data_IF_471248208199
#
_entry.id   IF_471248208199
#
_cell.length_a   1.000
_cell.length_b   1.000
_cell.length_c   1.000
_cell.angle_alpha   90.00
_cell.angle_beta   90.00
_cell.angle_gamma   90.00
#
_symmetry.space_group_name_H-M   'P 1'
#
loop_
_entity.id
_entity.type
_entity.pdbx_description
1 polymer ?
#
# COMPACT_ATOMS: atom_id res chain seq x y z
N UNK A 1 -50.33 -9.28 17.86
CA UNK A 1 -50.64 -10.13 17.03
C UNK A 1 -49.70 -9.79 16.38
N UNK A 2 -48.37 -10.86 16.15
CA UNK A 2 -47.39 -10.68 15.58
C UNK A 2 -47.49 -11.44 14.20
N UNK A 3 -47.42 -11.18 12.76
CA UNK A 3 -47.25 -12.04 11.47
C UNK A 3 -46.14 -12.43 11.62
N UNK A 4 -46.12 -13.76 12.09
CA UNK A 4 -44.90 -14.13 11.23
C UNK A 4 -44.73 -15.10 9.72
N UNK A 5 -44.39 -14.19 8.92
CA UNK A 5 -44.81 -14.37 7.36
C UNK A 5 -43.60 -15.36 7.19
N UNK A 6 -43.94 -16.52 7.05
CA UNK A 6 -42.83 -17.99 6.46
C UNK A 6 -41.97 -17.55 5.81
N UNK A 7 -40.23 -18.00 5.59
CA UNK A 7 -39.24 -17.71 4.64
C UNK A 7 -39.82 -18.91 3.13
N UNK A 8 -40.53 -19.66 3.36
CA UNK A 8 -40.86 -20.77 2.62
C UNK A 8 -41.31 -20.17 1.27
N UNK A 9 -41.90 -19.08 1.29
CA UNK A 9 -42.96 -18.48 0.06
C UNK A 9 -41.53 -17.85 -0.99
N UNK A 10 -40.91 -17.18 -0.62
CA UNK A 10 -39.62 -16.96 -1.42
C UNK A 10 -38.73 -17.85 -2.08
N UNK A 11 -38.34 -18.66 -1.91
CA UNK A 11 -37.84 -20.18 -2.24
C UNK A 11 -38.55 -20.66 -3.51
N UNK A 12 -40.08 -20.78 -3.46
CA UNK A 12 -40.64 -21.25 -4.47
C UNK A 12 -40.64 -20.51 -5.61
N UNK A 13 -40.46 -18.91 -5.46
CA UNK A 13 -40.13 -17.91 -6.52
C UNK A 13 -39.47 -18.10 -7.29
N UNK A 14 -38.11 -18.56 -6.52
CA UNK A 14 -36.80 -18.03 -7.10
C UNK A 14 -36.53 -19.44 -7.75
N UNK A 15 -37.11 -20.93 -7.13
CA UNK A 15 -37.01 -22.24 -7.84
C UNK A 15 -37.89 -22.12 -9.50
N UNK A 16 -39.11 -21.23 -9.69
CA UNK A 16 -40.30 -21.38 -10.21
C UNK A 16 -39.15 -20.03 -11.61
N UNK A 17 -38.54 -19.18 -11.30
CA UNK A 17 -37.98 -18.39 -12.33
C UNK A 17 -36.61 -18.85 -12.44
N UNK A 18 -36.30 -19.99 -11.90
CA UNK A 18 -34.56 -20.35 -12.49
C UNK A 18 -35.39 -21.44 -13.41
N UNK A 19 -36.33 -22.35 -12.72
CA UNK A 19 -37.07 -23.33 -13.95
C UNK A 19 -37.23 -22.77 -15.35
N UNK A 20 -37.67 -21.48 -15.56
CA UNK A 20 -38.27 -21.03 -16.42
C UNK A 20 -36.97 -20.56 -17.15
N UNK A 21 -36.24 -19.87 -16.87
CA UNK A 21 -34.95 -19.78 -17.14
C UNK A 21 -34.18 -20.74 -18.04
N UNK A 22 -34.43 -22.15 -17.18
CA UNK A 22 -33.64 -23.00 -17.66
C UNK A 22 -34.69 -23.80 -19.24
N UNK A 23 -35.49 -23.85 -19.22
CA UNK A 23 -36.74 -23.79 -20.03
C UNK A 23 -36.45 -23.02 -21.20
N UNK A 24 -36.40 -21.77 -21.49
CA UNK A 24 -35.81 -20.59 -22.03
C UNK A 24 -34.63 -20.50 -22.89
N UNK A 25 -33.88 -22.25 -22.23
CA UNK A 25 -32.63 -22.00 -23.16
C UNK A 25 -32.44 -23.30 -24.04
N UNK A 26 -33.90 -24.09 -23.93
CA UNK A 26 -34.25 -24.61 -25.19
C UNK A 26 -34.27 -24.02 -26.47
N UNK A 27 -34.04 -22.94 -26.63
CA UNK A 27 -33.68 -21.94 -27.72
C UNK A 27 -32.59 -21.51 -28.19
N UNK A 28 -31.49 -21.95 -27.30
CA UNK A 28 -29.97 -21.93 -27.89
C UNK A 28 -29.34 -22.50 -28.38
N UNK A 29 -30.15 -23.66 -29.16
CA UNK A 29 -29.45 -24.29 -30.34
C UNK A 29 -29.07 -23.65 -31.75
N UNK A 30 -28.96 -22.39 -31.71
CA UNK A 30 -28.66 -21.60 -32.73
C UNK A 30 -27.10 -20.84 -32.12
N UNK A 31 -26.62 -21.10 -31.24
CA UNK A 31 -25.26 -20.34 -30.33
C UNK A 31 -24.30 -21.45 -30.53
N UNK A 32 -22.89 -21.23 -31.27
CA UNK A 32 -22.40 -21.72 -30.84
C UNK A 32 -21.51 -22.55 -30.03
N UNK A 33 -21.20 -23.64 -29.45
CA UNK A 33 -20.97 -24.45 -28.76
C UNK A 33 -19.95 -23.23 -27.42
N UNK A 34 -19.16 -22.75 -27.77
CA UNK A 34 -18.13 -21.67 -27.03
C UNK A 34 -19.22 -20.62 -26.01
N UNK A 35 -20.09 -20.02 -26.93
CA UNK A 35 -20.89 -19.23 -26.42
C UNK A 35 -21.81 -19.60 -25.66
N UNK A 36 -22.40 -20.97 -25.29
CA UNK A 36 -23.29 -21.54 -23.96
C UNK A 36 -22.18 -21.46 -22.99
N UNK A 37 -20.50 -22.19 -23.27
CA UNK A 37 -20.09 -22.52 -22.05
C UNK A 37 -19.75 -21.22 -21.38
N UNK A 38 -19.31 -20.16 -22.14
CA UNK A 38 -19.37 -19.02 -21.83
C UNK A 38 -20.23 -18.59 -21.01
N UNK A 39 -21.83 -18.43 -21.23
CA UNK A 39 -22.96 -18.48 -20.59
C UNK A 39 -23.24 -18.58 -19.67
N UNK A 40 -22.78 -20.39 -19.35
CA UNK A 40 -22.98 -21.48 -18.23
C UNK A 40 -21.89 -20.88 -17.24
N UNK A 41 -20.56 -20.57 -17.57
CA UNK A 41 -19.24 -20.08 -17.00
C UNK A 41 -19.58 -18.75 -16.01
N UNK A 42 -20.53 -17.66 -16.62
CA UNK A 42 -20.51 -16.43 -16.16
C UNK A 42 -21.96 -16.60 -14.97
N UNK A 43 -22.93 -17.28 -15.47
CA UNK A 43 -23.76 -17.80 -14.33
C UNK A 43 -23.74 -18.29 -13.48
N UNK A 44 -22.40 -19.51 -13.15
CA UNK A 44 -21.47 -20.20 -12.13
C UNK A 44 -21.07 -19.05 -11.49
N UNK A 45 -20.12 -17.97 -11.76
CA UNK A 45 -19.28 -16.75 -10.94
C UNK A 45 -20.30 -16.24 -10.60
N UNK A 46 -21.80 -15.92 -10.77
CA UNK A 46 -22.31 -14.93 -10.50
C UNK A 46 -23.07 -15.87 -9.12
N UNK A 47 -23.48 -16.95 -9.55
CA UNK A 47 -23.96 -17.74 -8.42
C UNK A 47 -23.09 -17.78 -7.23
N UNK A 48 -22.15 -18.33 -7.59
CA UNK A 48 -20.62 -18.46 -6.43
C UNK A 48 -20.30 -17.32 -5.83
N UNK A 49 -20.46 -16.07 -6.37
CA UNK A 49 -19.92 -14.83 -5.86
C UNK A 49 -21.23 -14.03 -5.66
N UNK A 50 -22.48 -14.26 -5.49
CA UNK A 50 -23.32 -13.42 -5.11
C UNK A 50 -24.85 -13.85 -3.98
N UNK A 51 -24.76 -15.49 -4.16
CA UNK A 51 -25.92 -16.00 -3.80
C UNK A 51 -25.34 -16.61 -1.74
N UNK A 52 -24.12 -16.72 -1.89
CA UNK A 52 -23.88 -16.95 -0.35
C UNK A 52 -24.53 -15.50 0.50
N UNK A 53 -23.80 -14.41 0.04
CA UNK A 53 -23.63 -13.06 0.35
C UNK A 53 -25.18 -12.76 0.50
N UNK A 54 -26.22 -12.79 -0.59
CA UNK A 54 -27.72 -12.56 -0.83
C UNK A 54 -28.22 -13.05 0.68
N UNK A 55 -28.13 -14.48 0.58
CA UNK A 55 -28.45 -15.34 2.01
C UNK A 55 -28.23 -15.17 3.24
N UNK A 56 -26.94 -15.06 3.16
CA UNK A 56 -26.49 -14.88 4.46
C UNK A 56 -26.66 -13.16 4.98
N UNK A 57 -27.20 -12.23 4.64
CA UNK A 57 -27.01 -10.75 4.52
C UNK A 57 -25.96 -10.58 4.90
N UNK A 58 -25.19 -10.69 4.84
CA UNK A 58 -23.53 -10.47 4.97
C UNK A 58 -22.50 -10.32 3.46
N UNK A 59 -22.45 -8.75 3.58
CA UNK A 59 -21.62 -8.56 2.31
C UNK A 59 -19.98 -8.38 2.81
N UNK A 60 -19.59 -8.97 1.81
CA UNK A 60 -17.91 -8.55 2.03
C UNK A 60 -17.26 -7.64 2.30
N UNK A 61 -18.07 -6.76 1.39
CA UNK A 61 -17.04 -5.49 1.61
C UNK A 61 -18.01 -4.26 2.94
N UNK A 62 -18.62 -4.68 3.78
CA UNK A 62 -19.71 -4.33 4.95
C UNK A 62 -18.19 -4.16 6.35
N UNK A 63 -17.65 -5.53 6.27
CA UNK A 63 -16.66 -5.72 6.63
C UNK A 63 -14.78 -5.54 6.20
N UNK A 64 -14.53 -4.03 6.57
CA UNK A 64 -13.14 -4.24 5.73
C UNK A 64 -12.50 -4.88 6.66
N UNK A 65 -11.21 -5.87 6.06
CA UNK A 65 -9.98 -6.67 6.91
C UNK A 65 -9.62 -5.40 7.69
N UNK A 66 -8.93 -5.77 8.81
CA UNK A 66 -8.59 -4.57 9.86
C UNK A 66 -7.01 -5.23 8.99
N UNK A 67 -6.15 -3.91 9.33
CA UNK A 67 -4.97 -3.90 8.90
C UNK A 67 -4.08 -4.31 10.18
N UNK A 68 -3.53 -5.29 10.10
CA UNK A 68 -2.65 -5.72 10.66
C UNK A 68 -1.55 -4.67 11.02
N UNK A 69 -1.30 -4.79 12.65
CA UNK A 69 -0.19 -3.81 13.84
C UNK A 69 -0.64 -2.31 13.07
N UNK A 70 -2.08 -1.79 12.79
CA UNK A 70 -2.31 -0.43 12.80
C UNK A 70 -1.89 0.65 13.97
N UNK A 71 -1.53 -0.14 15.45
CA UNK A 71 -1.14 0.59 16.54
C UNK A 71 0.65 1.00 16.31
N UNK A 72 0.87 -0.08 15.55
CA UNK A 72 2.69 -0.07 15.07
C UNK A 72 2.75 1.36 14.32
N UNK A 73 2.03 1.44 13.19
CA UNK A 73 1.92 2.52 12.16
C UNK A 73 1.66 3.95 12.76
N UNK A 74 1.03 3.78 13.95
CA UNK A 74 0.50 5.20 14.93
C UNK A 74 1.57 5.47 16.01
N UNK A 75 2.22 4.36 16.37
CA UNK A 75 3.34 4.74 17.38
C UNK A 75 4.68 5.18 16.18
N UNK A 76 4.90 4.77 15.31
CA UNK A 76 5.90 5.69 14.48
C UNK A 76 5.69 6.98 14.26
N UNK A 77 4.14 7.12 13.77
CA UNK A 77 4.04 8.62 13.35
C UNK A 77 4.12 9.65 14.93
N UNK A 78 3.70 9.04 16.03
CA UNK A 78 4.08 9.73 17.12
C UNK A 78 5.76 10.17 17.36
N UNK A 79 6.23 8.89 18.02
CA UNK A 79 7.56 8.48 18.25
C UNK A 79 8.91 8.57 17.63
N UNK A 80 8.27 8.94 16.28
CA UNK A 80 9.66 8.92 14.95
C UNK A 80 9.99 7.31 14.89
N UNK A 81 10.85 7.43 13.59
CA UNK A 81 11.21 5.63 13.15
C UNK A 81 12.80 5.64 14.01
N UNK A 82 13.04 4.46 14.33
CA UNK A 82 14.41 4.28 14.75
C UNK A 82 15.22 3.72 13.77
N UNK A 83 16.40 4.38 13.25
CA UNK A 83 17.35 4.07 12.50
C UNK A 83 18.47 3.96 12.51
N UNK A 84 18.85 2.23 12.78
CA UNK A 84 20.22 1.91 13.25
C UNK A 84 21.24 2.99 12.60
N UNK A 85 22.46 3.74 13.21
CA UNK A 85 23.29 3.99 13.30
C UNK A 85 23.10 5.58 12.69
N UNK A 86 21.70 5.91 13.11
CA UNK A 86 21.69 7.37 12.35
C UNK A 86 21.42 7.98 13.82
N UNK A 87 21.32 9.32 14.35
CA UNK A 87 21.05 9.82 14.72
C UNK A 87 19.61 11.05 14.69
N UNK A 88 18.65 10.46 15.21
CA UNK A 88 17.62 11.66 15.25
C UNK A 88 17.78 12.85 15.87
N UNK A 89 17.88 13.73 15.15
CA UNK A 89 17.63 15.38 16.25
C UNK A 89 16.53 15.80 16.35
N UNK A 90 15.61 15.68 15.33
CA UNK A 90 14.08 16.38 15.98
C UNK A 90 13.24 15.72 15.19
N UNK A 91 12.15 14.99 15.64
CA UNK A 91 10.61 15.11 14.84
C UNK A 91 9.64 15.43 15.77
N UNK A 92 8.38 16.13 14.76
CA UNK A 92 7.44 16.64 14.87
C UNK A 92 6.17 16.34 13.71
N UNK A 93 4.93 15.89 13.98
CA UNK A 93 3.91 16.04 13.32
C UNK A 93 3.72 17.17 12.36
N UNK A 94 3.85 17.29 11.17
CA UNK A 94 3.18 18.62 9.80
C UNK A 94 1.83 18.17 9.48
N UNK A 95 0.78 19.32 9.49
CA UNK A 95 0.58 18.93 8.35
C UNK A 95 0.84 19.50 6.90
N UNK A 96 0.15 18.09 5.76
CA UNK A 96 0.66 18.52 4.15
C UNK A 96 -1.00 18.00 3.91
N UNK A 97 -1.40 19.22 3.03
CA UNK A 97 -2.29 18.88 2.77
C UNK A 97 -3.74 18.31 3.48
N UNK A 98 -4.49 17.63 3.48
CA UNK A 98 -5.50 16.76 4.23
C UNK A 98 -4.88 15.96 5.27
N UNK A 99 -3.03 15.45 5.20
CA UNK A 99 -2.43 14.45 5.72
C UNK A 99 -1.40 15.33 7.11
N UNK A 100 -1.45 14.43 8.22
CA UNK A 100 -0.15 14.56 8.80
C UNK A 100 0.70 13.75 8.86
N UNK A 101 1.87 13.86 8.37
CA UNK A 101 3.00 13.59 8.38
C UNK A 101 4.45 13.19 9.17
N UNK A 102 4.47 12.59 9.83
CA UNK A 102 6.00 13.22 10.34
C UNK A 102 7.08 13.59 9.85
N UNK A 103 7.81 14.60 10.00
CA UNK A 103 8.86 15.02 9.87
C UNK A 103 10.26 14.77 10.55
N UNK A 104 10.68 13.79 10.69
CA UNK A 104 11.76 13.68 10.98
C UNK A 104 13.09 14.22 10.58
N UNK A 105 14.13 14.82 11.31
CA UNK A 105 15.81 14.99 10.78
C UNK A 105 16.94 13.89 11.11
N UNK A 106 17.73 13.49 10.48
CA UNK A 106 18.51 12.70 10.83
C UNK A 106 19.74 13.23 10.42
N UNK A 107 20.69 13.24 11.39
CA UNK A 107 22.15 13.42 10.76
C UNK A 107 22.87 12.09 10.40
N UNK A 108 22.98 12.30 9.37
CA UNK A 108 24.16 11.24 8.28
C UNK A 108 25.41 12.09 7.63
N UNK A 109 26.46 11.44 8.08
CA UNK A 109 27.19 12.12 7.59
C UNK A 109 27.92 14.16 7.73
N UNK A 110 27.43 14.20 9.00
CA UNK A 110 27.14 15.75 9.34
C UNK A 110 26.78 16.90 8.53
N UNK A 111 25.72 15.91 7.48
CA UNK A 111 24.40 16.05 7.26
C UNK A 111 22.88 16.32 7.59
N UNK A 112 22.38 17.57 7.37
CA UNK A 112 21.00 16.97 8.30
C UNK A 112 19.94 16.78 7.23
N UNK A 113 19.56 15.34 7.27
CA UNK A 113 18.78 14.86 5.98
C UNK A 113 17.17 14.81 6.55
N UNK A 114 16.31 15.62 6.05
CA UNK A 114 14.68 15.43 6.19
C UNK A 114 13.74 14.42 5.69
N UNK A 115 13.66 13.35 6.92
CA UNK A 115 12.78 11.99 6.12
C UNK A 115 11.32 12.54 6.51
N UNK A 116 10.43 12.67 5.34
CA UNK A 116 8.83 13.24 5.76
C UNK A 116 8.38 11.26 5.61
N UNK A 117 7.54 11.03 6.69
CA UNK A 117 6.83 9.70 6.93
C UNK A 117 5.26 10.13 6.72
N UNK A 118 4.60 9.38 5.90
CA UNK A 118 2.96 9.36 6.64
C UNK A 118 2.77 7.87 6.06
N UNK A 119 2.10 7.59 6.97
CA UNK A 119 1.17 6.80 7.91
C UNK A 119 -0.22 6.01 7.39
N UNK A 120 -0.25 5.01 6.76
CA UNK A 120 -1.85 4.66 6.97
C UNK A 120 -2.73 4.90 8.05
N UNK A 121 -3.24 5.72 7.54
CA UNK A 121 -4.19 6.15 8.97
C UNK A 121 -5.89 5.37 8.98
N UNK A 122 -5.80 4.70 8.43
CA UNK A 122 -6.98 3.47 8.51
C UNK A 122 -7.62 2.38 7.31
N UNK A 123 -8.40 1.72 7.54
CA UNK A 123 -8.63 0.51 6.42
C UNK A 123 -9.13 0.85 5.20
N UNK A 124 -9.12 1.86 5.20
CA UNK A 124 -10.09 3.05 4.00
C UNK A 124 -8.94 3.43 2.90
N UNK A 125 -7.70 3.79 4.17
CA UNK A 125 -6.84 4.80 3.37
C UNK A 125 -5.91 3.88 2.54
N UNK A 126 -5.78 4.22 1.14
CA UNK A 126 -4.80 3.83 0.18
C UNK A 126 -4.01 4.69 -0.07
N UNK A 127 -2.51 4.67 -0.50
CA UNK A 127 -1.55 5.37 -1.34
C UNK A 127 -2.20 5.87 -2.38
N UNK A 128 -2.31 7.50 -2.84
CA UNK A 128 -3.04 7.89 -3.50
C UNK A 128 -1.81 9.12 -4.94
N UNK A 129 -1.91 10.33 -4.40
CA UNK A 129 -0.81 11.27 -5.18
C UNK A 129 0.03 11.90 -4.01
N UNK A 130 0.35 11.86 -3.14
CA UNK A 130 0.60 12.13 -2.50
C UNK A 130 2.04 13.13 -2.14
N UNK A 131 2.69 12.70 -3.58
CA UNK A 131 3.92 13.23 -4.05
C UNK A 131 3.72 14.77 -4.67
N UNK A 132 2.47 14.69 -5.20
CA UNK A 132 1.68 15.78 -5.32
C UNK A 132 1.89 17.12 -4.19
N UNK A 133 1.14 16.60 -3.45
CA UNK A 133 0.90 17.28 -1.89
C UNK A 133 2.29 18.02 -1.12
N UNK A 134 3.60 17.20 -1.40
CA UNK A 134 4.33 17.65 -0.59
C UNK A 134 5.26 18.49 -2.03
N UNK A 135 4.81 18.57 -3.32
CA UNK A 135 5.59 19.19 -4.33
C UNK A 135 5.01 20.39 -4.19
N UNK A 136 3.79 20.70 -3.59
CA UNK A 136 2.77 21.77 -3.47
C UNK A 136 3.04 22.40 -2.39
N UNK A 137 3.15 21.95 -1.41
CA UNK A 137 4.00 22.23 0.15
C UNK A 137 4.84 23.42 0.17
N UNK A 138 6.33 22.59 -0.53
CA UNK A 138 7.30 22.96 -0.74
C UNK A 138 7.79 23.66 -1.52
N UNK A 139 6.71 24.19 -2.72
CA UNK A 139 6.90 24.88 -4.09
C UNK A 139 8.06 25.01 -4.57
N UNK A 140 8.56 24.05 -4.52
CA UNK A 140 9.64 23.48 -5.26
C UNK A 140 10.05 23.37 -6.51
N UNK A 141 11.08 23.55 -7.33
CA UNK A 141 11.07 23.22 -8.67
C UNK A 141 11.79 21.90 -8.60
N UNK A 142 12.02 21.00 -9.60
CA UNK A 142 12.33 19.61 -9.98
C UNK A 142 12.46 19.28 -11.80
N UNK A 143 13.45 18.49 -11.08
CA UNK A 143 14.24 17.74 -12.73
C UNK A 143 14.63 16.10 -12.32
N UNK A 144 15.50 16.44 -13.56
CA UNK A 144 17.12 14.63 -13.22
C UNK A 144 16.00 13.78 -13.07
N UNK A 145 14.69 13.30 -13.25
CA UNK A 145 13.78 12.18 -12.85
C UNK A 145 14.32 10.49 -13.24
N UNK A 146 14.92 10.08 -12.48
CA UNK A 146 15.41 8.42 -12.53
C UNK A 146 13.91 7.25 -11.72
N UNK A 147 13.65 6.43 -12.15
CA UNK A 147 13.89 5.34 -11.27
C UNK A 147 14.67 4.49 -10.87
N UNK A 148 15.05 3.70 -9.32
CA UNK A 148 16.11 3.34 -8.94
C UNK A 148 15.57 2.06 -8.19
N UNK A 149 16.37 1.10 -8.12
CA UNK A 149 16.14 -0.18 -7.45
C UNK A 149 17.12 0.08 -6.21
N UNK A 150 16.80 -0.65 -5.03
CA UNK A 150 17.69 -1.32 -4.35
C UNK A 150 17.09 -2.36 -3.12
N UNK A 151 17.89 -3.01 -2.95
CA UNK A 151 17.56 -4.03 -2.01
C UNK A 151 17.47 -3.73 -0.32
N UNK A 152 16.40 -4.12 0.74
CA UNK A 152 16.23 -4.15 1.89
C UNK A 152 16.39 -5.58 2.84
N UNK A 153 17.51 -5.90 3.68
CA UNK A 153 17.59 -7.12 4.13
C UNK A 153 17.15 -6.69 5.88
N UNK A 154 16.51 -7.81 6.52
CA UNK A 154 16.36 -7.15 8.04
C UNK A 154 17.63 -8.57 8.55
N UNK A 155 18.62 -8.09 8.99
CA UNK A 155 19.68 -8.91 9.52
C UNK A 155 19.34 -8.82 11.01
N UNK A 156 18.42 -10.02 11.49
CA UNK A 156 18.06 -10.59 12.78
C UNK A 156 19.15 -11.33 13.60
N UNK A 157 19.96 -10.58 14.34
CA UNK A 157 21.41 -11.28 14.64
C UNK A 157 20.83 -12.47 16.28
N UNK A 158 19.73 -12.78 15.80
CA UNK A 158 19.43 -13.75 16.85
C UNK A 158 18.81 -15.13 16.70
N UNK A 159 17.89 -15.47 15.35
CA UNK A 159 16.89 -15.97 14.97
C UNK A 159 17.29 -16.44 14.24
N UNK A 160 18.22 -17.87 13.98
CA UNK A 160 17.68 -18.93 13.20
C UNK A 160 17.21 -19.53 13.03
N UNK A 161 15.74 -19.19 12.45
CA UNK A 161 14.55 -19.90 12.70
C UNK A 161 14.66 -20.84 10.95
N UNK A 162 15.13 -21.69 11.24
CA UNK A 162 15.11 -23.07 10.33
C UNK A 162 14.04 -23.20 9.27
N UNK A 163 13.74 -22.22 8.42
CA UNK A 163 13.13 -21.84 7.25
C UNK A 163 14.01 -20.62 6.70
N UNK A 164 14.97 -21.03 5.99
CA UNK A 164 15.92 -19.92 5.20
C UNK A 164 15.04 -18.85 4.11
N UNK A 165 13.82 -18.17 4.63
CA UNK A 165 13.92 -16.80 3.59
C UNK A 165 14.25 -15.60 4.85
N UNK A 166 14.89 -15.25 4.00
CA UNK A 166 16.21 -13.91 4.22
C UNK A 166 14.71 -13.35 4.41
N UNK A 167 14.02 -12.36 5.14
CA UNK A 167 13.35 -11.18 4.70
C UNK A 167 14.12 -9.74 4.00
N UNK A 168 13.70 -10.41 2.84
CA UNK A 168 14.36 -9.69 1.69
C UNK A 168 13.08 -8.35 1.28
N UNK A 169 13.22 -7.47 0.92
CA UNK A 169 12.07 -6.82 0.42
C UNK A 169 13.30 -6.18 -0.57
N UNK A 170 12.55 -5.89 -2.26
CA UNK A 170 12.91 -5.37 -3.03
C UNK A 170 11.97 -3.88 -3.37
N UNK A 171 12.84 -2.63 -3.39
CA UNK A 171 12.23 -1.50 -2.86
C UNK A 171 12.75 -0.55 -4.76
N UNK A 172 11.32 -0.19 -5.51
CA UNK A 172 11.71 0.36 -6.72
C UNK A 172 11.51 1.73 -6.11
N UNK A 173 12.25 3.39 -5.99
CA UNK A 173 11.94 4.56 -5.62
C UNK A 173 12.06 4.98 -7.56
N UNK A 174 11.48 6.84 -6.72
CA UNK A 174 11.66 8.09 -7.88
C UNK A 174 12.93 8.44 -6.97
N UNK A 175 13.68 8.80 -7.83
CA UNK A 175 14.80 10.02 -7.34
C UNK A 175 15.29 10.90 -8.08
N UNK A 176 14.93 12.28 -8.16
CA UNK A 176 15.25 13.34 -8.45
C UNK A 176 15.94 14.27 -7.94
N UNK A 177 16.13 16.03 -8.56
CA UNK A 177 16.29 16.70 -8.09
C UNK A 177 15.42 17.52 -7.60
N UNK A 178 15.13 18.27 -6.48
CA UNK A 178 14.71 19.53 -6.01
C UNK A 178 15.00 20.61 -5.44
N UNK A 179 14.76 21.80 -5.98
CA UNK A 179 15.11 23.29 -5.39
C UNK A 179 14.09 24.31 -4.77
N UNK A 180 14.26 24.67 -3.70
CA UNK A 180 13.50 26.10 -3.45
C UNK A 180 15.03 27.17 -4.11
N UNK A 181 14.44 28.54 -3.32
CA UNK A 181 15.62 29.72 -3.67
C UNK A 181 16.49 29.64 -2.20
N UNK A 182 16.45 28.34 -1.60
CA UNK A 182 17.38 28.51 -0.60
C UNK A 182 17.50 27.32 -0.32
N UNK A 183 17.28 26.43 -1.03
CA UNK A 183 18.27 24.73 -0.94
C UNK A 183 17.93 23.93 -1.70
N UNK A 184 18.34 22.63 -2.24
CA UNK A 184 18.65 22.19 -3.41
C UNK A 184 18.99 20.82 -2.71
N UNK A 185 18.27 19.57 -2.97
CA UNK A 185 17.61 18.53 -2.68
C UNK A 185 18.62 17.44 -3.77
N UNK A 186 18.68 16.32 -3.43
CA UNK A 186 18.80 15.08 -4.14
C UNK A 186 17.53 14.13 -3.40
N UNK A 187 16.14 13.76 -4.06
CA UNK A 187 14.77 13.47 -3.36
C UNK A 187 14.48 12.04 -3.46
N UNK A 188 14.29 10.80 -2.94
CA UNK A 188 14.03 9.88 -3.25
C UNK A 188 12.63 9.38 -2.26
N UNK A 189 12.11 8.79 -2.97
CA UNK A 189 10.53 8.87 -2.96
C UNK A 189 10.27 7.55 -3.47
N UNK A 190 9.16 6.66 -1.96
CA UNK A 190 8.47 5.68 -2.48
C UNK A 190 6.92 5.23 -1.75
N UNK A 191 6.30 4.14 -1.79
CA UNK A 191 5.32 4.09 -0.71
C UNK A 191 5.84 2.18 -0.60
N UNK A 192 6.39 1.94 0.89
CA UNK A 192 6.97 1.20 1.44
C UNK A 192 5.93 0.12 2.11
N UNK A 193 5.77 -1.02 1.81
CA UNK A 193 4.76 -1.94 2.56
C UNK A 193 6.16 -3.14 3.32
N UNK A 194 5.24 -4.35 3.75
CA UNK A 194 5.91 -5.39 3.95
C UNK A 194 6.48 -6.12 2.77
N UNK A 195 7.55 -6.61 2.82
CA UNK A 195 8.55 -7.59 1.61
C UNK A 195 8.67 -6.58 -0.13
N UNK A 196 8.24 -5.16 0.40
CA UNK A 196 8.33 -4.29 -0.97
C UNK A 196 8.01 -2.75 -0.83
N UNK A 197 8.47 -1.86 -1.94
CA UNK A 197 8.04 -0.79 -1.71
C UNK A 197 7.95 -0.48 -3.63
N UNK A 198 7.18 0.83 -3.31
CA UNK A 198 6.93 1.43 -5.29
C UNK A 198 6.98 2.33 -4.96
N UNK A 199 7.25 3.93 -5.80
CA UNK A 199 6.64 4.78 -5.70
C UNK A 199 5.07 5.05 -6.66
N UNK A 200 4.46 3.80 -7.41
CA UNK A 200 3.66 3.99 -7.66
C UNK A 200 2.22 3.20 -7.21
N UNK A 201 1.20 4.15 -6.71
CA UNK A 201 0.20 3.21 -6.01
C UNK A 201 0.21 2.59 -6.22
N UNK A 202 -0.45 2.17 -7.83
CA UNK A 202 -0.78 0.86 -8.25
C UNK A 202 -0.28 -0.44 -7.78
N UNK A 203 0.90 -0.70 -7.27
CA UNK A 203 1.47 -1.45 -7.48
C UNK A 203 1.33 -2.21 -5.48
N UNK A 204 1.57 -1.16 -5.15
CA UNK A 204 0.17 -1.80 -3.66
C UNK A 204 -0.65 -1.89 -3.63
N UNK A 205 -1.58 -1.41 -4.57
CA UNK A 205 -2.94 -1.85 -4.77
C UNK A 205 -3.19 -3.38 -5.15
N UNK A 206 -2.43 -3.72 -6.30
CA UNK A 206 -2.27 -5.01 -6.64
C UNK A 206 -1.70 -6.14 -5.17
N UNK A 207 -0.71 -5.69 -4.90
CA UNK A 207 -0.22 -5.93 -3.53
C UNK A 207 -1.72 -6.67 -2.08
N UNK A 208 -2.55 -5.27 -1.85
CA UNK A 208 -2.85 -5.20 -1.18
C UNK A 208 -4.42 -6.11 -1.77
N UNK A 209 -5.22 -6.00 -3.05
CA UNK A 209 -5.76 -6.84 -3.63
C UNK A 209 -5.74 -8.04 -3.07
N UNK A 210 -4.50 -8.87 -3.60
CA UNK A 210 -3.72 -10.45 -3.54
C UNK A 210 -3.83 -10.67 -2.26
N UNK A 211 -3.75 -9.74 -0.47
CA UNK A 211 -3.83 -9.83 0.32
C UNK A 211 -5.33 -10.01 1.13
N UNK A 212 -6.00 -9.29 0.09
CA UNK A 212 -7.53 -9.61 0.46
C UNK A 212 -8.22 -11.03 0.32
N UNK A 213 -7.65 -11.17 -0.14
CA UNK A 213 -8.10 -13.00 -0.39
C UNK A 213 -7.85 -13.82 0.75
N UNK A 214 -7.00 -13.52 1.85
CA UNK A 214 -7.09 -14.16 2.22
C UNK A 214 -7.17 -13.31 3.68
N UNK A 215 -8.15 -12.32 3.40
CA UNK A 215 -9.07 -11.19 4.49
C UNK A 215 -7.77 -10.50 4.90
N UNK A 216 -6.80 -10.27 4.80
CA UNK A 216 -5.53 -9.66 5.34
C UNK A 216 -5.35 -7.89 4.46
N UNK A 217 -4.71 -7.24 5.01
CA UNK A 217 -4.95 -5.83 4.18
C UNK A 217 -3.32 -5.15 4.41
N UNK A 218 -2.59 -4.94 3.65
CA UNK A 218 -1.17 -4.76 3.23
C UNK A 218 -1.17 -3.30 4.23
N UNK A 219 -0.51 -3.09 5.37
CA UNK A 219 -0.02 -1.94 5.82
C UNK A 219 0.92 -0.73 4.66
N UNK A 220 1.03 0.30 4.51
CA UNK A 220 1.90 1.19 4.00
C UNK A 220 1.87 2.12 4.47
N UNK A 221 3.42 2.78 3.99
CA UNK A 221 3.80 3.94 4.38
C UNK A 221 4.57 4.60 3.34
N UNK A 222 3.80 6.07 3.30
CA UNK A 222 4.71 6.83 1.97
C UNK A 222 6.39 7.27 2.50
N UNK A 223 7.04 7.66 2.28
CA UNK A 223 8.59 7.85 2.63
C UNK A 223 9.34 8.87 1.44
N UNK A 224 9.37 9.72 2.00
CA UNK A 224 10.07 10.74 1.00
C UNK A 224 11.40 11.30 2.13
N UNK A 225 12.35 11.14 1.46
CA UNK A 225 14.04 11.58 1.98
C UNK A 225 14.49 12.73 0.95
N UNK A 226 15.30 13.57 1.58
CA UNK A 226 15.50 15.09 1.17
C UNK A 226 16.70 15.53 1.91
N UNK A 227 17.58 14.92 1.02
CA UNK A 227 19.34 15.09 0.93
C UNK A 227 19.81 16.22 0.54
N UNK A 228 20.08 16.90 1.35
CA UNK A 228 20.71 18.27 1.09
C UNK A 228 22.07 18.41 0.27
N UNK A 229 22.05 19.02 -1.00
CA UNK A 229 23.43 18.98 -1.69
C UNK A 229 23.73 20.77 -2.24
N UNK A 230 24.73 20.55 -3.20
CA UNK A 230 25.20 21.99 -3.61
C UNK A 230 24.03 22.53 -4.74
N UNK A 231 24.04 23.74 -4.44
CA UNK A 231 23.10 24.49 -5.63
C UNK A 231 23.24 23.83 -7.35
N UNK A 232 22.57 23.56 -7.96
CA UNK A 232 22.78 22.95 -9.18
C UNK A 232 23.48 21.83 -9.46
N UNK A 233 24.19 20.94 -8.09
CA UNK A 233 24.83 20.02 -8.60
C UNK A 233 24.23 18.73 -8.89
N UNK A 234 25.01 17.76 -9.45
CA UNK A 234 24.62 16.48 -10.21
C UNK A 234 24.26 15.70 -9.03
N UNK A 235 22.99 14.87 -8.83
CA UNK A 235 22.49 13.84 -8.23
C UNK A 235 22.85 12.96 -7.67
N UNK A 236 23.67 12.00 -8.92
CA UNK A 236 23.94 10.96 -9.03
C UNK A 236 24.91 10.66 -8.02
N UNK A 237 26.10 11.57 -7.85
CA UNK A 237 26.93 10.97 -6.47
C UNK A 237 26.76 10.85 -5.51
N UNK A 238 24.77 11.12 -5.11
CA UNK A 238 24.36 11.07 -4.01
C UNK A 238 23.60 9.51 -4.28
N UNK A 239 23.36 9.08 -5.16
CA UNK A 239 22.33 7.98 -4.94
C UNK A 239 23.23 6.76 -4.20
N UNK A 240 24.32 6.41 -4.09
CA UNK A 240 24.77 5.57 -3.28
C UNK A 240 24.68 5.74 -1.99
N UNK A 241 24.56 6.97 -1.45
CA UNK A 241 23.68 7.31 0.13
C UNK A 241 22.76 6.83 0.47
N UNK A 242 22.03 7.90 -0.50
CA UNK A 242 20.35 7.48 -0.83
C UNK A 242 19.67 6.03 -0.83
N UNK A 243 19.89 4.88 -1.85
CA UNK A 243 20.07 3.73 -1.41
C UNK A 243 20.45 3.35 0.12
N UNK A 244 21.32 3.70 0.39
CA UNK A 244 22.01 3.16 2.16
C UNK A 244 21.50 3.85 2.97
N UNK A 245 20.73 4.88 3.56
CA UNK A 245 19.44 5.60 3.80
C UNK A 245 18.27 4.56 3.55
N UNK A 246 18.11 5.05 2.80
CA UNK A 246 16.57 3.43 2.25
C UNK A 246 16.73 2.31 2.82
N UNK A 247 17.26 1.93 2.44
CA UNK A 247 17.59 0.38 3.11
C UNK A 247 17.43 0.09 4.18
N UNK A 248 17.96 1.11 5.06
CA UNK A 248 18.23 1.12 6.54
C UNK A 248 16.45 2.04 6.94
N UNK A 249 15.81 3.04 6.29
CA UNK A 249 14.66 3.10 6.43
C UNK A 249 13.65 2.14 7.03
N UNK A 250 13.89 1.24 5.41
CA UNK A 250 13.08 -0.49 5.09
C UNK A 250 12.82 -1.45 6.20
N UNK A 251 14.27 -1.30 6.64
CA UNK A 251 14.37 -2.65 7.16
C UNK A 251 14.34 -2.01 8.51
N UNK A 252 13.78 -0.98 9.18
CA UNK A 252 13.38 -0.07 10.63
C UNK A 252 11.63 0.10 9.74
N UNK A 253 10.79 0.04 9.06
CA UNK A 253 9.64 0.03 8.90
C UNK A 253 9.29 -1.08 8.96
N UNK A 254 9.99 -2.55 8.40
CA UNK A 254 9.53 -3.44 8.53
C UNK A 254 9.36 -4.20 9.87
N UNK A 255 10.47 -3.43 11.28
CA UNK A 255 10.65 -3.91 12.16
C UNK A 255 9.93 -3.23 13.12
N UNK A 256 9.31 -2.40 12.90
CA UNK A 256 8.77 -1.38 13.88
C UNK A 256 7.35 -0.50 13.45
N UNK A 257 7.27 -0.88 11.89
CA UNK A 257 5.59 -0.06 11.58
C UNK A 257 4.99 -1.86 11.15
N UNK A 258 5.55 -2.64 10.63
CA UNK A 258 5.13 -3.63 9.55
C UNK A 258 4.92 -4.96 10.77
N UNK A 259 5.09 -5.12 12.01
CA UNK A 259 5.12 -5.88 13.00
C UNK A 259 3.99 -6.54 13.10
#
# INVERSE_FOLDING_TARGET
MENHSHPLFAYSFLVFDFFNMVYSLKNLQKYKFPQIVLLVFLLIVLIVGTVPGYVAGKWSWENTPKITNFRSLRQVRKDGLTIPDLTTTSHQEIPIADHKWLLQKINYENKSVTLLLLTQNGPKDQPQVEWMDINGFNRWKTDSYKRVSFTSQITDGDSITDSGKQNKSDIEARFFRSWTNKQTYAVMQWYAWPGGGSPEPGDWFWTDRLAMIFRNRVPWVAVNILFPIEPLGDIDPYLPQLKSIGQKIQASLTKEAFK
#
